data_IF_459294287103
#
_entry.id   IF_459294287103
#
_cell.length_a   1.000
_cell.length_b   1.000
_cell.length_c   1.000
_cell.angle_alpha   90.00
_cell.angle_beta   90.00
_cell.angle_gamma   90.00
#
_symmetry.space_group_name_H-M   'P 1'
#
loop_
_entity.id
_entity.type
_entity.pdbx_description
1 polymer ?
#
# COMPACT_ATOMS: atom_id res chain seq x y z
N UNK A 1 18.64 23.88 0.88
CA UNK A 1 18.75 22.76 0.42
C UNK A 1 17.64 22.43 -0.75
N UNK A 2 18.32 21.88 -1.55
CA UNK A 2 17.20 22.11 -2.83
C UNK A 2 16.72 20.70 -2.71
N UNK A 3 15.07 20.75 -3.54
CA UNK A 3 14.45 19.44 -3.27
C UNK A 3 14.89 18.13 -3.89
N UNK A 4 14.58 16.86 -3.35
CA UNK A 4 15.04 15.41 -3.61
C UNK A 4 14.12 15.31 -4.57
N UNK A 5 13.28 16.24 -5.95
CA UNK A 5 12.69 15.90 -6.85
C UNK A 5 13.38 17.05 -7.59
N UNK A 6 14.29 16.57 -8.98
CA UNK A 6 14.95 17.17 -9.65
C UNK A 6 13.94 17.91 -10.65
N UNK A 7 13.99 19.10 -10.79
CA UNK A 7 13.66 19.63 -12.09
C UNK A 7 13.16 19.29 -13.44
N UNK A 8 11.96 18.14 -13.57
CA UNK A 8 11.77 17.54 -14.25
C UNK A 8 10.45 17.92 -15.09
N UNK A 9 9.26 18.65 -14.01
CA UNK A 9 8.41 19.00 -14.27
C UNK A 9 8.50 20.31 -15.21
N UNK A 10 9.42 20.96 -15.36
CA UNK A 10 9.92 22.26 -16.37
C UNK A 10 10.37 21.74 -17.71
N UNK A 11 10.57 20.66 -17.84
CA UNK A 11 10.62 20.38 -19.23
C UNK A 11 9.88 20.17 -20.57
N UNK A 12 9.74 21.60 -21.07
CA UNK A 12 8.83 21.32 -22.20
C UNK A 12 9.26 21.10 -23.77
N UNK A 13 10.21 20.18 -23.34
CA UNK A 13 10.63 19.28 -24.71
C UNK A 13 9.92 17.89 -24.54
N UNK A 14 8.82 17.62 -26.15
CA UNK A 14 8.53 16.40 -25.43
C UNK A 14 9.23 14.80 -26.35
N UNK A 15 10.93 15.66 -26.38
CA UNK A 15 11.62 14.12 -26.16
C UNK A 15 12.07 13.50 -25.07
N UNK A 16 12.03 14.85 -23.58
CA UNK A 16 12.51 13.96 -22.39
C UNK A 16 11.46 13.28 -21.93
N UNK A 17 9.75 13.77 -22.31
CA UNK A 17 8.81 13.32 -21.85
C UNK A 17 8.59 11.69 -22.16
N UNK A 18 8.84 11.52 -23.35
CA UNK A 18 8.96 10.11 -23.98
C UNK A 18 10.19 9.28 -22.95
N UNK A 19 11.12 9.73 -22.77
CA UNK A 19 12.34 9.17 -22.45
C UNK A 19 12.13 7.97 -20.93
N UNK A 20 11.27 9.41 -20.14
CA UNK A 20 10.91 9.31 -19.20
C UNK A 20 10.17 7.66 -17.84
N UNK A 21 9.62 7.28 -19.39
CA UNK A 21 8.66 6.21 -18.60
C UNK A 21 9.87 4.97 -18.98
N UNK A 22 11.41 4.82 -19.78
CA UNK A 22 11.87 3.72 -19.67
C UNK A 22 13.06 4.05 -18.93
N UNK A 23 13.38 5.21 -18.94
CA UNK A 23 14.38 5.50 -17.66
C UNK A 23 14.32 4.92 -16.37
N UNK A 24 12.91 4.62 -15.93
CA UNK A 24 12.93 4.66 -14.52
C UNK A 24 12.93 2.34 -14.58
N UNK A 25 13.14 1.80 -15.71
CA UNK A 25 12.98 0.41 -16.13
C UNK A 25 14.61 0.06 -15.84
N UNK A 26 15.32 1.09 -16.28
CA UNK A 26 17.21 0.66 -16.00
C UNK A 26 17.35 -0.01 -15.36
N UNK A 27 17.90 -1.32 -14.80
CA UNK A 27 18.76 -1.85 -13.89
C UNK A 27 19.41 -1.64 -13.07
N UNK A 28 19.89 0.13 -13.75
CA UNK A 28 21.05 0.70 -12.68
C UNK A 28 19.86 1.26 -12.04
N UNK A 29 18.70 1.58 -12.14
CA UNK A 29 17.89 1.84 -11.23
C UNK A 29 16.85 1.76 -9.68
N UNK A 30 17.58 0.39 -9.77
CA UNK A 30 17.40 -0.79 -8.62
C UNK A 30 15.55 -0.93 -8.30
N UNK A 31 14.63 -0.35 -8.81
CA UNK A 31 13.34 -0.32 -8.58
C UNK A 31 13.34 -1.80 -8.93
N UNK A 32 13.16 -2.59 -10.35
CA UNK A 32 13.21 -3.58 -10.43
C UNK A 32 14.02 -4.72 -9.49
N UNK A 33 14.68 -4.82 -9.24
CA UNK A 33 15.92 -5.61 -8.15
C UNK A 33 15.20 -5.41 -6.75
N UNK A 34 14.85 -4.35 -5.88
CA UNK A 34 13.71 -3.73 -4.91
C UNK A 34 12.54 -4.92 -5.03
N UNK A 35 11.55 -4.78 -6.73
CA UNK A 35 10.84 -5.33 -6.26
C UNK A 35 10.81 -7.14 -6.52
N UNK A 36 11.76 -7.42 -7.13
CA UNK A 36 12.23 -8.93 -7.31
C UNK A 36 12.78 -9.29 -5.61
N UNK A 37 12.97 -8.62 -4.98
CA UNK A 37 13.45 -8.83 -3.61
C UNK A 37 12.16 -8.86 -2.89
N UNK A 38 11.34 -7.98 -3.07
CA UNK A 38 9.99 -7.95 -1.81
C UNK A 38 8.97 -9.28 -2.47
N UNK A 39 9.36 -9.54 -3.80
CA UNK A 39 8.31 -10.89 -4.39
C UNK A 39 8.86 -11.71 -3.26
N UNK A 40 10.74 -12.08 -3.53
CA UNK A 40 11.46 -13.51 -2.81
C UNK A 40 10.46 -13.35 -1.01
N UNK A 41 10.84 -12.13 -0.44
CA UNK A 41 10.43 -11.97 0.92
C UNK A 41 8.58 -12.77 0.91
N UNK A 42 7.79 -12.19 -0.02
CA UNK A 42 6.36 -12.44 -0.24
C UNK A 42 6.54 -13.93 0.37
N UNK A 43 6.93 -15.37 -0.36
CA UNK A 43 7.04 -16.41 -0.52
C UNK A 43 7.88 -16.92 0.84
N UNK A 44 9.12 -16.42 0.74
CA UNK A 44 9.87 -17.12 1.80
C UNK A 44 9.51 -17.04 3.32
N UNK A 45 8.78 -17.00 3.77
CA UNK A 45 8.05 -16.78 5.13
C UNK A 45 7.02 -17.29 5.38
N UNK A 46 6.23 -17.97 4.21
CA UNK A 46 5.57 -18.31 3.88
C UNK A 46 4.71 -18.16 2.98
N UNK A 47 3.81 -18.18 1.77
CA UNK A 47 3.08 -17.70 1.07
C UNK A 47 1.82 -17.31 1.46
N UNK A 48 2.03 -16.04 0.88
CA UNK A 48 1.30 -15.04 1.77
C UNK A 48 -0.03 -14.93 1.90
N UNK A 49 -0.79 -15.56 0.42
CA UNK A 49 -2.19 -16.38 0.50
C UNK A 49 -2.35 -17.38 1.51
N UNK A 50 -1.30 -18.96 1.28
CA UNK A 50 -1.96 -19.51 2.13
C UNK A 50 -2.10 -19.23 4.18
N UNK A 51 -1.14 -18.32 4.20
CA UNK A 51 -1.08 -17.82 4.98
C UNK A 51 -2.39 -16.82 5.90
N UNK A 52 -2.76 -16.28 4.52
CA UNK A 52 -3.96 -15.21 4.97
C UNK A 52 -5.39 -16.49 4.99
N UNK A 53 -5.06 -17.57 4.19
CA UNK A 53 -5.97 -18.24 4.56
C UNK A 53 -6.30 -19.05 5.80
N UNK A 54 -4.86 -19.72 6.24
CA UNK A 54 -5.17 -20.22 7.42
C UNK A 54 -5.89 -19.08 8.76
N UNK A 55 -5.18 -18.39 8.45
CA UNK A 55 -5.26 -17.03 9.94
C UNK A 55 -7.00 -16.63 9.91
N UNK A 56 -7.28 -16.77 8.48
CA UNK A 56 -9.13 -16.17 8.32
C UNK A 56 -9.66 -17.59 8.60
N UNK A 57 -9.43 -18.03 8.29
CA UNK A 57 -10.07 -19.84 8.52
C UNK A 57 -9.99 -20.06 10.74
N UNK A 58 -9.05 -19.71 11.06
CA UNK A 58 -9.19 -19.56 12.66
C UNK A 58 -9.30 -18.19 12.93
N UNK A 59 -9.51 -17.08 12.48
CA UNK A 59 -10.78 -16.22 13.20
C UNK A 59 -11.72 -16.38 12.88
N UNK A 60 -12.23 -17.33 11.78
CA UNK A 60 -14.02 -17.49 11.49
C UNK A 60 -14.38 -18.87 12.18
N UNK A 61 -13.86 -19.60 12.72
CA UNK A 61 -13.88 -20.58 13.57
C UNK A 61 -13.92 -19.96 14.95
N UNK A 62 -13.55 -19.10 15.48
CA UNK A 62 -13.32 -18.69 16.76
C UNK A 62 -12.05 -19.38 17.52
N UNK A 63 -11.07 -19.46 16.65
CA UNK A 63 -9.76 -20.82 17.56
C UNK A 63 -8.99 -19.50 17.88
N UNK A 64 -9.03 -18.01 17.13
CA UNK A 64 -7.86 -17.07 17.49
C UNK A 64 -9.25 -15.86 18.02
N UNK A 65 -8.19 -14.93 18.40
CA UNK A 65 -8.84 -13.50 19.27
C UNK A 65 -7.86 -12.80 18.29
N UNK A 66 -7.83 -11.34 17.85
CA UNK A 66 -7.09 -10.47 17.68
C UNK A 66 -7.04 -9.26 18.52
N UNK A 67 -6.49 -8.73 19.04
CA UNK A 67 -6.38 -7.66 19.73
C UNK A 67 -7.47 -6.54 19.58
N UNK A 68 -8.04 -5.42 20.17
CA UNK A 68 -8.93 -4.92 19.66
C UNK A 68 -8.73 -3.69 19.46
N UNK A 69 -9.50 -2.80 18.36
CA UNK A 69 -9.29 -2.10 17.86
C UNK A 69 -8.73 -1.08 18.78
N UNK A 70 -7.42 0.05 18.67
CA UNK A 70 -7.68 1.44 19.66
C UNK A 70 -8.52 1.90 19.61
N UNK A 71 -9.14 2.63 17.64
CA UNK A 71 -10.25 3.27 17.80
C UNK A 71 -11.08 2.78 17.22
N UNK A 72 -12.27 1.62 17.60
CA UNK A 72 -13.42 1.10 16.92
C UNK A 72 -14.13 2.21 15.86
N UNK A 73 -14.20 3.47 16.00
CA UNK A 73 -15.14 4.62 15.25
C UNK A 73 -13.84 4.33 14.02
N UNK A 74 -12.82 4.34 14.01
CA UNK A 74 -12.06 4.62 12.80
C UNK A 74 -13.02 3.83 11.89
N UNK A 75 -13.11 4.63 10.72
CA UNK A 75 -13.44 3.55 9.05
C UNK A 75 -12.74 2.55 8.63
N UNK A 76 -11.22 2.28 9.23
CA UNK A 76 -10.35 1.35 8.88
C UNK A 76 -11.10 0.16 10.11
N UNK A 77 -11.30 0.58 11.28
CA UNK A 77 -12.19 -0.65 12.24
C UNK A 77 -13.18 -1.30 11.61
N UNK A 78 -14.56 -0.26 11.13
CA UNK A 78 -15.48 -0.57 10.71
C UNK A 78 -15.33 -1.29 9.30
N UNK A 79 -14.46 -0.74 8.72
CA UNK A 79 -14.22 -2.20 7.47
C UNK A 79 -13.70 -3.40 8.32
N UNK A 80 -12.68 -3.55 8.75
CA UNK A 80 -12.32 -4.99 9.40
C UNK A 80 -13.52 -5.61 10.29
N UNK A 81 -14.29 -5.01 11.18
CA UNK A 81 -15.38 -5.24 11.69
C UNK A 81 -16.27 -6.14 10.31
N UNK A 82 -16.92 -5.48 9.38
CA UNK A 82 -17.73 -5.56 9.00
C UNK A 82 -17.30 -6.56 7.65
N UNK A 83 -16.22 -6.75 7.72
CA UNK A 83 -15.98 -7.87 6.77
C UNK A 83 -15.69 -8.93 7.03
N UNK A 84 -15.44 -8.81 8.80
CA UNK A 84 -16.14 -10.36 9.68
C UNK A 84 -17.15 -10.85 9.84
N UNK A 85 -17.75 -9.71 9.84
CA UNK A 85 -19.42 -9.70 10.09
C UNK A 85 -19.78 -10.93 8.99
N UNK A 86 -19.72 -10.17 7.59
CA UNK A 86 -20.16 -10.76 6.60
C UNK A 86 -19.74 -12.07 6.33
N UNK A 87 -17.83 -12.65 6.53
CA UNK A 87 -17.76 -13.46 6.36
C UNK A 87 -18.25 -14.40 7.34
N UNK A 88 -18.21 -14.32 8.80
CA UNK A 88 -19.10 -15.28 9.76
C UNK A 88 -20.48 -15.60 9.52
N UNK A 89 -21.14 -14.67 8.75
CA UNK A 89 -22.35 -14.82 8.38
C UNK A 89 -22.50 -15.71 7.62
N UNK A 90 -21.47 -15.39 6.30
CA UNK A 90 -21.71 -16.58 4.97
C UNK A 90 -20.93 -17.97 5.49
N UNK A 91 -20.28 -18.02 6.55
CA UNK A 91 -19.84 -19.32 6.64
C UNK A 91 -20.66 -20.19 7.84
N UNK A 92 -22.15 -19.29 8.41
CA UNK A 92 -23.14 -20.03 9.05
C UNK A 92 -23.74 -20.36 7.94
N UNK A 93 -23.64 -19.93 6.64
CA UNK A 93 -24.75 -20.33 5.92
C UNK A 93 -24.38 -21.72 5.37
N UNK A 94 -23.17 -21.59 5.25
CA UNK A 94 -22.23 -22.77 4.47
C UNK A 94 -22.52 -24.41 5.74
N UNK A 95 -21.97 -23.89 6.85
CA UNK A 95 -22.06 -25.01 8.18
C UNK A 95 -20.45 -25.25 7.96
N UNK A 96 -20.10 -25.11 7.14
CA UNK A 96 -18.76 -26.50 7.18
C UNK A 96 -17.78 -25.35 6.58
N UNK A 97 -16.17 -25.17 6.81
CA UNK A 97 -15.41 -25.14 6.26
C UNK A 97 -14.70 -25.74 5.28
N UNK A 98 -14.52 -27.01 4.86
CA UNK A 98 -14.00 -27.83 4.43
C UNK A 98 -15.50 -28.49 2.97
N UNK A 99 -15.65 -27.25 2.54
CA UNK A 99 -17.03 -27.31 1.28
C UNK A 99 -16.59 -26.76 0.25
N UNK A 100 -17.17 -26.86 -1.09
CA UNK A 100 -16.59 -26.27 -1.81
C UNK A 100 -17.60 -25.24 -2.15
N UNK A 101 -18.41 -24.57 -1.20
CA UNK A 101 -19.08 -23.47 -1.05
C UNK A 101 -17.96 -22.36 -0.24
N UNK A 102 -17.27 -23.16 0.86
CA UNK A 102 -16.43 -22.10 1.65
C UNK A 102 -15.14 -21.72 0.28
N UNK A 103 -14.94 -23.20 -0.46
CA UNK A 103 -13.81 -22.73 -1.34
C UNK A 103 -14.33 -21.15 -2.49
N UNK A 104 -15.94 -21.29 -3.32
CA UNK A 104 -16.21 -20.17 -3.82
C UNK A 104 -16.09 -19.14 -3.37
N UNK A 105 -16.74 -18.81 -1.90
CA UNK A 105 -16.92 -17.57 -1.32
C UNK A 105 -16.60 -17.32 -0.18
N UNK A 106 -15.91 -17.76 0.16
CA UNK A 106 -14.71 -17.25 1.37
C UNK A 106 -13.25 -17.18 0.69
N UNK A 107 -13.15 -18.46 0.72
CA UNK A 107 -11.54 -18.69 0.21
C UNK A 107 -11.01 -17.37 -0.78
N UNK A 108 -11.65 -16.63 -1.74
CA UNK A 108 -11.02 -15.55 -2.63
C UNK A 108 -11.03 -14.34 -1.69
N UNK A 109 -12.20 -14.42 -0.51
CA UNK A 109 -11.88 -12.78 -0.12
C UNK A 109 -10.87 -13.38 1.29
N UNK A 110 -10.20 -14.48 1.94
CA UNK A 110 -8.95 -14.64 2.89
C UNK A 110 -8.21 -13.49 3.11
N UNK A 111 -7.93 -13.23 1.53
CA UNK A 111 -6.51 -12.16 1.58
C UNK A 111 -6.71 -11.05 1.99
N UNK A 112 -7.72 -10.68 1.49
CA UNK A 112 -8.78 -9.22 1.69
C UNK A 112 -8.45 -8.78 3.15
N UNK A 113 -9.59 -10.24 3.80
CA UNK A 113 -9.95 -9.72 5.04
C UNK A 113 -8.88 -9.17 5.89
N UNK A 114 -7.59 -10.33 5.51
CA UNK A 114 -6.71 -10.26 6.29
C UNK A 114 -5.89 -8.97 6.17
N UNK A 115 -5.72 -8.50 4.88
CA UNK A 115 -5.50 -7.27 5.00
C UNK A 115 -6.11 -5.96 5.32
N UNK A 116 -7.26 -5.74 6.06
CA UNK A 116 -8.41 -5.18 6.48
C UNK A 116 -7.88 -5.48 7.55
N UNK A 117 -7.34 -5.97 8.29
CA UNK A 117 -6.90 -6.73 9.86
C UNK A 117 -5.89 -5.79 9.79
N UNK A 118 -4.68 -6.24 8.81
CA UNK A 118 -3.51 -4.97 8.74
C UNK A 118 -3.24 -4.16 8.55
N UNK A 119 -4.68 -3.35 7.76
CA UNK A 119 -4.25 -2.44 7.92
C UNK A 119 -4.76 -1.17 9.04
N UNK A 120 -6.02 -1.66 9.41
CA UNK A 120 -6.46 -1.05 11.23
C UNK A 120 -5.77 -1.18 11.92
N UNK A 121 -4.66 -2.57 11.70
CA UNK A 121 -2.94 -2.25 12.98
C UNK A 121 -2.74 -1.18 12.82
N UNK A 122 -1.78 -1.32 11.51
CA UNK A 122 -1.03 -0.03 11.00
C UNK A 122 -1.22 1.10 11.50
N UNK A 123 -2.66 1.62 10.86
CA UNK A 123 -3.35 2.98 11.90
C UNK A 123 -3.14 3.14 13.27
N UNK A 124 -4.12 2.22 13.88
CA UNK A 124 -3.58 2.00 15.43
C UNK A 124 -2.31 2.11 15.95
N UNK A 125 -1.42 1.56 15.21
CA UNK A 125 0.38 2.15 15.71
C UNK A 125 0.49 3.64 15.01
N UNK A 126 0.61 3.45 13.63
CA UNK A 126 0.62 5.32 13.51
C UNK A 126 0.45 5.87 14.14
N UNK A 127 -1.27 5.73 14.33
CA UNK A 127 -1.93 6.96 15.65
C UNK A 127 -1.46 7.07 16.82
N UNK A 128 -0.53 5.98 17.72
CA UNK A 128 -0.54 5.86 19.13
C UNK A 128 1.13 5.98 18.86
N UNK A 129 1.76 5.99 17.44
CA UNK A 129 3.39 6.69 17.50
C UNK A 129 3.65 8.28 17.26
N UNK A 130 1.97 8.84 16.81
CA UNK A 130 1.65 9.94 16.80
C UNK A 130 2.29 10.73 15.40
N UNK A 131 2.39 9.62 14.45
CA UNK A 131 2.92 10.28 13.18
C UNK A 131 2.09 11.54 12.71
N UNK A 132 3.33 11.88 11.67
CA UNK A 132 2.47 13.16 11.03
C UNK A 132 0.93 12.56 9.88
N UNK A 133 0.17 13.74 10.87
CA UNK A 133 -1.78 13.62 10.15
C UNK A 133 -1.56 13.58 8.33
N UNK A 134 -0.93 14.30 7.73
CA UNK A 134 -0.71 14.04 6.40
C UNK A 134 -0.23 12.55 5.92
N UNK A 135 0.70 11.98 6.51
CA UNK A 135 1.07 10.30 6.74
C UNK A 135 -0.14 9.81 6.53
N UNK A 136 -0.73 10.12 7.79
CA UNK A 136 -1.71 8.61 8.13
C UNK A 136 -3.32 9.31 7.29
N UNK A 137 -3.17 10.17 6.94
CA UNK A 137 -4.48 10.75 5.79
C UNK A 137 -4.35 9.93 4.59
N UNK A 138 -3.17 10.06 4.25
CA UNK A 138 -2.56 9.64 2.93
C UNK A 138 -3.07 7.89 2.91
N UNK A 139 -2.48 7.35 3.56
CA UNK A 139 -2.47 6.07 4.32
C UNK A 139 -3.88 5.26 4.23
N UNK A 140 -4.74 6.05 4.84
CA UNK A 140 -6.55 6.30 4.85
C UNK A 140 -6.50 6.10 3.40
N UNK A 141 -6.37 7.39 3.22
CA UNK A 141 -6.91 7.35 1.88
C UNK A 141 -6.31 6.35 0.60
N UNK A 142 -5.21 5.39 0.75
CA UNK A 142 -4.31 4.08 -0.06
C UNK A 142 -5.68 2.92 0.09
N UNK A 143 -5.91 2.80 1.51
CA UNK A 143 -6.75 1.53 1.97
C UNK A 143 -8.12 1.78 1.49
N UNK A 144 -8.69 2.95 1.95
CA UNK A 144 -9.96 2.65 0.97
C UNK A 144 -10.02 2.56 -0.47
N UNK A 145 -9.09 3.20 -1.14
CA UNK A 145 -9.25 2.96 -2.36
C UNK A 145 -8.58 1.11 -2.94
N UNK A 146 -8.32 0.04 -2.22
CA UNK A 146 -8.22 -0.77 -2.16
C UNK A 146 -10.01 -1.47 -2.37
N UNK A 147 -10.64 -1.15 -1.72
CA UNK A 147 -11.65 -1.90 -1.23
C UNK A 147 -12.94 -0.57 -1.74
N UNK A 148 -13.17 0.26 -2.47
CA UNK A 148 -13.82 1.34 -2.89
C UNK A 148 -15.72 0.73 -2.67
N UNK A 149 -16.11 -0.21 -3.03
CA UNK A 149 -17.29 -1.19 -2.99
C UNK A 149 -17.72 -1.15 -1.70
N UNK A 150 -16.71 -1.48 -0.75
CA UNK A 150 -17.38 -2.05 0.80
C UNK A 150 -17.81 -0.18 1.71
N UNK A 151 -16.78 0.51 1.01
CA UNK A 151 -17.06 1.81 1.86
C UNK A 151 -18.39 2.53 0.95
N UNK A 152 -18.56 2.56 -0.33
CA UNK A 152 -19.81 2.92 -1.02
C UNK A 152 -21.10 2.35 -0.21
N UNK A 153 -20.75 0.99 0.13
CA UNK A 153 -22.06 -0.38 0.49
C UNK A 153 -22.48 0.00 2.08
N UNK A 154 -21.47 0.27 2.46
CA UNK A 154 -21.73 0.07 3.84
C UNK A 154 -21.42 1.32 4.46
N UNK A 155 -20.69 2.37 4.14
CA UNK A 155 -19.99 3.12 5.13
C UNK A 155 -20.83 4.99 4.11
N UNK A 156 -22.04 4.39 3.26
CA UNK A 156 -22.66 5.41 2.52
C UNK A 156 -21.82 6.41 1.79
N UNK A 157 -20.29 6.09 1.55
CA UNK A 157 -19.18 7.13 0.94
C UNK A 157 -19.55 7.41 -0.78
N UNK A 158 -20.17 8.33 -0.87
CA UNK A 158 -19.85 8.35 -2.85
C UNK A 158 -18.28 8.18 -3.31
N UNK A 159 -18.61 7.82 -4.49
CA UNK A 159 -17.14 7.97 -5.37
C UNK A 159 -16.78 8.89 -5.58
N UNK A 160 -17.60 10.40 -5.16
CA UNK A 160 -16.86 11.40 -5.56
C UNK A 160 -15.76 11.73 -3.95
N UNK A 161 -17.02 11.59 -2.37
CA UNK A 161 -16.37 11.39 -1.35
C UNK A 161 -14.70 11.01 -1.32
N UNK A 162 -14.60 9.97 -2.13
CA UNK A 162 -13.15 8.72 -1.92
C UNK A 162 -12.42 9.82 -2.80
N UNK A 163 -12.65 10.24 -3.66
CA UNK A 163 -11.86 10.73 -4.33
C UNK A 163 -11.19 12.18 -3.77
N UNK A 164 -12.18 12.89 -3.47
CA UNK A 164 -11.77 13.86 -2.51
C UNK A 164 -11.05 13.89 -1.72
N UNK A 165 -11.46 12.24 -0.65
CA UNK A 165 -10.56 12.39 0.49
C UNK A 165 -9.30 12.21 -0.01
N UNK A 166 -8.87 11.34 -1.21
CA UNK A 166 -7.71 10.75 -1.77
C UNK A 166 -6.72 12.52 -1.95
N UNK A 167 -7.29 13.69 -3.02
CA UNK A 167 -7.17 14.67 -2.89
C UNK A 167 -6.67 15.42 -1.89
N UNK A 168 -7.21 15.32 -0.79
CA UNK A 168 -6.98 16.03 0.14
C UNK A 168 -5.82 15.90 1.00
N UNK A 169 -5.86 14.25 0.80
CA UNK A 169 -4.63 13.57 1.47
C UNK A 169 -3.20 13.95 0.74
N UNK A 170 -3.38 14.10 -0.54
CA UNK A 170 -1.90 14.51 -1.57
C UNK A 170 -1.69 16.20 -1.19
N UNK A 171 -3.17 16.68 -1.28
CA UNK A 171 -2.87 17.86 -0.90
C UNK A 171 -1.86 18.30 0.62
N UNK A 172 -2.34 17.55 0.93
CA UNK A 172 -1.75 17.74 2.63
C UNK A 172 -0.29 17.72 2.92
N UNK A 173 0.48 16.31 2.28
CA UNK A 173 1.16 15.63 2.05
C UNK A 173 2.20 15.97 1.24
N UNK A 174 2.13 16.85 0.19
CA UNK A 174 2.88 17.30 -1.14
C UNK A 174 3.74 17.98 -0.77
N UNK A 175 3.66 18.91 0.30
CA UNK A 175 4.15 20.28 -0.03
C UNK A 175 5.28 19.29 1.44
N UNK A 176 5.02 18.88 2.10
CA UNK A 176 6.03 18.28 3.05
C UNK A 176 6.99 16.78 2.70
N UNK A 177 6.72 16.30 1.77
CA UNK A 177 7.04 15.06 1.00
C UNK A 177 8.57 15.41 1.49
N UNK A 178 9.04 15.63 0.91
CA UNK A 178 10.70 15.81 0.69
C UNK A 178 11.41 15.54 2.12
N UNK A 179 10.55 16.32 2.99
CA UNK A 179 11.06 16.13 4.71
C UNK A 179 11.02 14.79 5.10
N UNK A 180 9.32 14.48 4.87
CA UNK A 180 9.33 12.73 5.09
C UNK A 180 10.41 12.30 4.74
N UNK A 181 10.54 12.16 3.31
CA UNK A 181 11.70 11.48 2.41
C UNK A 181 13.29 11.38 3.66
N UNK A 182 13.57 12.94 3.58
CA UNK A 182 14.65 13.00 4.09
C UNK A 182 14.90 12.33 6.02
N UNK A 183 13.70 12.51 6.42
CA UNK A 183 13.76 11.40 8.08
C UNK A 183 13.99 9.97 7.57
N UNK A 184 13.61 9.47 6.83
CA UNK A 184 13.70 7.88 6.56
C UNK A 184 15.62 7.78 6.26
N UNK A 185 15.99 8.40 6.10
CA UNK A 185 17.63 8.55 6.17
C UNK A 185 18.68 7.83 5.12
N UNK A 186 17.37 7.47 4.34
CA UNK A 186 17.93 6.29 3.59
C UNK A 186 18.79 6.80 2.16
N UNK A 187 19.12 7.61 1.59
CA UNK A 187 20.00 8.44 0.85
C UNK A 187 21.09 7.80 0.85
N UNK A 188 22.00 7.49 1.74
CA UNK A 188 23.66 6.87 1.76
C UNK A 188 23.33 5.44 1.37
N UNK A 189 22.01 4.77 1.24
CA UNK A 189 22.16 3.28 0.49
C UNK A 189 21.25 3.43 -0.48
N UNK A 190 20.76 4.50 -1.34
CA UNK A 190 20.14 4.42 -2.40
C UNK A 190 21.32 4.57 -3.61
N UNK A 191 21.61 3.83 -4.00
CA UNK A 191 22.69 3.84 -5.76
C UNK A 191 22.08 4.52 -6.83
N UNK A 192 20.77 4.10 -6.80
CA UNK A 192 19.83 4.73 -8.34
C UNK A 192 20.50 5.87 -8.74
N UNK A 193 20.85 6.11 -9.95
CA UNK A 193 21.15 6.90 -10.81
C UNK A 193 20.19 8.32 -10.89
N UNK A 194 18.97 7.71 -10.47
CA UNK A 194 17.53 9.11 -10.80
C UNK A 194 17.52 9.68 -9.56
N UNK A 195 17.79 9.23 -8.47
CA UNK A 195 18.06 9.88 -7.44
C UNK A 195 18.71 11.45 -7.22
N UNK A 196 19.19 11.85 -8.11
CA UNK A 196 19.75 13.44 -8.37
C UNK A 196 20.38 13.25 -9.72
N UNK A 197 20.29 14.64 -9.97
CA UNK A 197 20.80 15.09 -11.45
C UNK A 197 22.39 15.05 -11.17
N UNK A 198 23.10 14.79 -10.18
CA UNK A 198 24.49 14.41 -10.10
C UNK A 198 25.12 13.14 -10.70
N UNK A 199 23.86 12.67 -9.65
CA UNK A 199 24.08 10.82 -10.41
C UNK A 199 23.85 10.20 -11.17
N UNK A 200 22.48 11.10 -12.14
CA UNK A 200 22.32 10.97 -13.25
C UNK A 200 23.06 11.42 -14.34
N UNK A 201 23.99 12.19 -14.03
CA UNK A 201 24.82 12.89 -14.94
C UNK A 201 26.42 11.93 -15.15
N UNK A 202 26.49 11.83 -14.22
CA UNK A 202 27.83 10.62 -13.99
C UNK A 202 27.78 9.07 -14.01
N UNK A 203 26.01 8.89 -14.17
CA UNK A 203 26.06 7.59 -14.70
C UNK A 203 25.94 7.45 -16.28
N UNK A 204 25.11 8.42 -16.86
CA UNK A 204 25.56 8.85 -18.60
C UNK A 204 27.19 8.94 -19.04
N UNK A 205 27.70 9.63 -17.99
CA UNK A 205 29.39 9.95 -18.47
C UNK A 205 30.13 8.11 -18.73
N UNK A 206 29.35 7.73 -17.57
CA UNK A 206 29.88 6.03 -17.89
C UNK A 206 29.68 5.03 -18.86
N UNK A 207 28.30 5.19 -19.35
CA UNK A 207 27.74 4.28 -20.55
C UNK A 207 28.29 4.90 -21.93
N UNK A 208 28.76 3.64 -22.31
CA UNK A 208 29.45 3.94 -24.08
C UNK A 208 28.38 4.34 -24.83
N UNK A 209 28.47 5.35 -25.78
CA UNK A 209 27.40 5.37 -27.01
C UNK A 209 27.08 4.44 -27.53
N UNK A 210 25.92 3.73 -27.90
CA UNK A 210 25.90 2.82 -29.42
C UNK A 210 26.39 3.31 -30.22
N UNK A 211 26.73 2.60 -31.10
CA UNK A 211 27.97 3.13 -32.56
C UNK A 211 26.77 2.50 -33.78
#
# INVERSE_FOLDING_TARGET
MRPLFPAFLTAKDPRVSHGIRDDRLFESNQITAVFYDIRGIAIAEGDILALSIRLASELLLKRYQLPPADDPDSILAKHEKGLYEEHSAMLRTIGKHRSSDFDRYILPECLPFIQAIGQRMAYDAAVRQKLDKAIIGMYVASCVKLDPSWYIEKMSMSRLDIREMEARAIDSMFPSLNDFLDELNVEPYITAPISSEKKWKAFLSSVEPYR
#
